data_IF_572149183076
#
_entry.id   IF_572149183076
#
_cell.length_a   1.000
_cell.length_b   1.000
_cell.length_c   1.000
_cell.angle_alpha   90.00
_cell.angle_beta   90.00
_cell.angle_gamma   90.00
#
_symmetry.space_group_name_H-M   'P 1'
#
loop_
_entity.id
_entity.type
_entity.pdbx_description
1 polymer ?
#
# COMPACT_ATOMS: atom_id res chain seq x y z
N UNK A 1 7.33 40.10 54.33
CA UNK A 1 8.24 40.08 52.93
C UNK A 1 8.59 38.33 53.17
N UNK A 2 8.06 37.35 52.15
CA UNK A 2 8.69 36.31 51.89
C UNK A 2 8.01 36.06 50.32
N UNK A 3 9.09 34.96 49.97
CA UNK A 3 8.69 34.86 48.51
C UNK A 3 8.06 33.52 48.58
N UNK A 4 7.26 33.47 47.29
CA UNK A 4 6.63 32.41 46.98
C UNK A 4 7.34 30.81 46.92
N UNK A 5 6.41 29.63 46.75
CA UNK A 5 7.10 28.80 45.76
C UNK A 5 6.77 27.23 46.27
N UNK A 6 6.08 26.07 45.60
CA UNK A 6 5.51 26.34 44.32
C UNK A 6 4.36 24.81 45.04
N UNK A 7 3.26 25.24 43.93
CA UNK A 7 2.19 23.85 43.44
C UNK A 7 2.72 22.49 43.13
N UNK A 8 2.20 21.76 43.44
CA UNK A 8 2.17 20.25 42.25
C UNK A 8 2.25 19.12 42.63
N UNK A 9 1.23 18.42 42.73
CA UNK A 9 0.05 17.23 42.63
C UNK A 9 -0.22 17.24 41.13
N UNK A 10 -0.41 15.80 40.48
CA UNK A 10 -1.45 15.05 39.60
C UNK A 10 -0.74 14.41 38.34
N UNK A 11 -0.35 13.12 38.21
CA UNK A 11 -1.05 12.42 37.23
C UNK A 11 -0.51 12.43 36.01
N UNK A 12 0.63 12.08 35.76
CA UNK A 12 1.41 10.98 34.93
C UNK A 12 0.43 10.01 33.97
N UNK A 13 -0.08 10.43 32.95
CA UNK A 13 -0.95 9.53 32.01
C UNK A 13 -0.35 10.23 30.46
N UNK A 14 -0.31 9.37 29.89
CA UNK A 14 0.58 9.57 28.44
C UNK A 14 -0.18 10.37 27.33
N UNK A 15 -0.77 11.57 27.30
CA UNK A 15 -1.65 11.83 26.12
C UNK A 15 -1.80 11.59 24.71
N UNK A 16 -2.52 10.61 24.65
CA UNK A 16 -2.44 9.80 23.17
C UNK A 16 -3.41 11.08 22.50
N UNK A 17 -3.20 12.08 21.92
CA UNK A 17 -3.73 12.76 20.69
C UNK A 17 -2.84 13.07 19.67
N UNK A 18 -3.54 12.52 18.53
CA UNK A 18 -3.16 13.17 17.16
C UNK A 18 -4.68 13.28 16.36
N UNK A 19 -6.01 14.26 16.59
CA UNK A 19 -7.00 14.17 15.87
C UNK A 19 -6.78 14.10 14.09
N UNK A 20 -8.13 13.94 13.96
CA UNK A 20 -7.91 13.15 12.20
C UNK A 20 -7.74 14.37 10.99
N UNK A 21 -7.01 14.39 10.64
CA UNK A 21 -7.02 14.61 9.09
C UNK A 21 -6.64 13.59 7.69
N UNK A 22 -7.49 13.66 7.11
CA UNK A 22 -8.17 12.53 6.11
C UNK A 22 -6.29 12.01 5.71
N UNK A 23 -6.31 10.89 5.89
CA UNK A 23 -4.92 10.26 5.50
C UNK A 23 -5.52 9.41 4.26
N UNK A 24 -4.95 10.17 3.02
CA UNK A 24 -4.72 9.41 2.51
C UNK A 24 -3.89 7.85 2.20
N UNK A 25 -4.70 7.05 1.90
CA UNK A 25 -4.37 5.83 2.33
C UNK A 25 -3.42 5.17 1.23
N UNK A 26 -2.07 5.27 1.74
CA UNK A 26 -0.99 4.63 0.58
C UNK A 26 -1.32 2.56 -0.01
N UNK A 27 -0.78 2.27 -1.01
CA UNK A 27 -0.76 0.85 -0.94
C UNK A 27 -0.35 0.11 -0.11
N UNK A 28 -0.50 -0.84 0.31
CA UNK A 28 -0.60 -1.78 1.49
C UNK A 28 -0.72 -3.39 0.76
N UNK A 29 -0.26 -4.18 1.43
CA UNK A 29 -0.44 -5.70 1.57
C UNK A 29 -0.30 -6.09 2.88
N UNK A 30 -1.66 -6.97 3.42
CA UNK A 30 -2.21 -7.50 4.63
C UNK A 30 -1.00 -8.56 4.94
N UNK A 31 -0.52 -8.35 6.41
CA UNK A 31 0.17 -10.20 6.37
C UNK A 31 -0.82 -10.79 6.39
N UNK A 32 0.43 -12.32 5.98
CA UNK A 32 0.22 -13.35 5.53
C UNK A 32 0.09 -12.93 3.48
N UNK A 33 0.21 -11.77 3.12
CA UNK A 33 0.09 -11.87 1.88
C UNK A 33 1.59 -12.47 0.91
N UNK A 34 1.48 -13.47 0.21
CA UNK A 34 3.01 -14.32 -0.22
C UNK A 34 3.46 -13.66 -1.25
N UNK A 35 4.92 -13.05 -1.14
CA UNK A 35 5.51 -12.57 -2.11
C UNK A 35 6.16 -13.20 -2.80
N UNK A 36 6.96 -13.23 -4.38
CA UNK A 36 7.34 -14.47 -4.82
C UNK A 36 8.96 -13.56 -4.76
N UNK A 37 9.97 -14.46 -3.94
CA UNK A 37 11.34 -14.44 -3.79
C UNK A 37 12.20 -15.46 -4.47
N UNK A 38 13.31 -15.24 -4.91
CA UNK A 38 13.98 -16.40 -5.70
C UNK A 38 14.71 -17.66 -4.75
N UNK A 39 14.36 -17.52 -3.47
CA UNK A 39 14.08 -18.43 -2.31
C UNK A 39 12.74 -18.94 -2.29
N UNK A 40 11.64 -18.80 -2.76
CA UNK A 40 10.39 -19.26 -2.75
C UNK A 40 9.27 -17.95 -2.20
N UNK A 41 8.50 -18.20 -1.98
CA UNK A 41 7.35 -16.87 -1.18
C UNK A 41 7.51 -16.72 0.15
N UNK A 42 7.38 -15.54 0.46
CA UNK A 42 7.63 -15.14 1.65
C UNK A 42 6.50 -14.69 2.07
N UNK A 43 6.11 -14.33 3.12
CA UNK A 43 4.98 -13.25 3.94
C UNK A 43 5.53 -12.06 3.96
N UNK A 44 4.93 -11.20 3.65
CA UNK A 44 5.12 -9.75 3.00
C UNK A 44 5.36 -9.03 4.25
N UNK A 45 4.79 -9.32 5.88
CA UNK A 45 5.79 -9.05 7.14
C UNK A 45 7.00 -9.58 7.43
N UNK A 46 7.45 -10.69 6.68
CA UNK A 46 9.00 -11.05 6.84
C UNK A 46 9.43 -10.09 6.26
N UNK A 47 9.67 -9.45 5.38
CA UNK A 47 10.23 -9.30 4.14
C UNK A 47 11.08 -8.01 5.00
N UNK A 48 12.12 -7.65 4.56
CA UNK A 48 13.00 -6.29 4.87
C UNK A 48 14.55 -5.97 4.16
N UNK A 49 14.32 -5.12 4.57
CA UNK A 49 15.69 -4.07 3.51
C UNK A 49 17.01 -4.71 3.55
N UNK A 50 16.50 -5.35 2.36
CA UNK A 50 18.17 -6.15 2.04
C UNK A 50 17.75 -7.16 1.17
N UNK A 51 16.42 -7.51 1.42
CA UNK A 51 15.50 -8.90 0.49
C UNK A 51 15.18 -8.34 -0.93
N UNK A 52 15.96 -10.11 -1.49
CA UNK A 52 15.63 -9.66 -2.85
C UNK A 52 13.53 -10.32 -3.37
N UNK A 53 13.57 -9.42 -4.37
CA UNK A 53 12.08 -9.94 -4.07
C UNK A 53 11.81 -9.71 -6.05
N UNK A 54 11.27 -11.15 -6.68
CA UNK A 54 10.81 -11.39 -8.01
C UNK A 54 10.24 -10.21 -8.46
N UNK A 55 10.52 -9.09 -9.58
CA UNK A 55 9.80 -7.87 -9.93
C UNK A 55 9.41 -8.29 -11.90
N UNK A 56 8.73 -8.18 -12.34
CA UNK A 56 7.72 -8.36 -13.43
C UNK A 56 8.91 -7.66 -14.99
N UNK A 57 9.10 -6.48 -14.38
CA UNK A 57 10.13 -5.60 -15.69
C UNK A 57 11.38 -5.54 -15.27
N UNK A 58 11.83 -5.61 -14.11
CA UNK A 58 13.62 -5.15 -13.77
C UNK A 58 13.70 -6.57 -13.24
N UNK A 59 13.38 -7.91 -13.47
CA UNK A 59 13.88 -9.21 -12.45
C UNK A 59 13.61 -9.35 -11.09
N UNK A 60 15.03 -9.78 -10.31
CA UNK A 60 14.99 -9.78 -9.28
C UNK A 60 15.77 -8.01 -8.51
N UNK A 61 14.48 -7.64 -8.10
CA UNK A 61 15.51 -6.02 -6.94
C UNK A 61 15.67 -6.57 -5.75
N UNK A 62 15.98 -5.73 -5.04
CA UNK A 62 16.62 -5.37 -3.75
C UNK A 62 15.62 -4.68 -3.03
N UNK A 63 14.90 -4.99 -1.89
CA UNK A 63 13.95 -3.84 -1.12
C UNK A 63 14.99 -3.02 -0.26
N UNK A 64 14.73 -1.87 -0.33
CA UNK A 64 15.55 -0.68 -0.01
C UNK A 64 14.87 -0.37 1.14
N UNK A 65 13.34 -0.10 1.45
CA UNK A 65 13.19 -0.31 3.28
C UNK A 65 11.84 -0.56 2.95
N UNK A 66 11.28 -1.50 4.31
CA UNK A 66 9.66 -2.02 4.50
C UNK A 66 9.73 -1.84 5.78
N UNK A 67 8.10 -1.34 5.97
CA UNK A 67 6.96 -0.82 7.23
C UNK A 67 6.14 -1.36 7.35
N UNK A 68 5.99 -1.74 8.70
CA UNK A 68 4.11 -1.96 9.23
C UNK A 68 3.36 -1.31 10.04
N UNK A 69 2.08 -1.24 9.73
CA UNK A 69 1.48 -0.53 10.23
C UNK A 69 0.20 -1.44 10.93
N UNK A 70 0.13 -0.85 12.23
CA UNK A 70 -1.04 -2.09 12.65
C UNK A 70 -1.63 -1.42 13.39
N UNK A 71 -3.24 -1.69 12.51
CA UNK A 71 -4.51 -1.11 12.73
C UNK A 71 -5.25 -1.92 13.73
N UNK A 72 -5.85 -1.07 14.65
CA UNK A 72 -7.10 -1.90 15.48
C UNK A 72 -8.37 -1.62 15.40
N UNK A 73 -9.17 -2.49 15.91
CA UNK A 73 -10.77 -2.17 15.74
C UNK A 73 -11.36 -0.63 15.43
N UNK A 74 -10.86 -0.22 16.21
CA UNK A 74 -11.48 1.52 17.04
C UNK A 74 -10.77 2.21 15.79
N UNK A 75 -9.81 2.02 15.22
CA UNK A 75 -9.12 3.11 14.03
C UNK A 75 -9.68 2.80 12.81
N UNK A 76 -10.16 1.53 12.49
CA UNK A 76 -10.78 0.93 11.35
C UNK A 76 -12.51 0.98 11.23
N UNK A 77 -13.02 1.20 12.28
CA UNK A 77 -14.23 1.69 12.85
C UNK A 77 -14.31 3.23 12.40
N UNK A 78 -13.57 3.94 12.86
CA UNK A 78 -13.36 5.48 12.81
C UNK A 78 -12.92 6.13 10.92
N UNK A 79 -11.94 4.81 10.84
CA UNK A 79 -11.66 5.26 9.44
C UNK A 79 -11.74 4.10 8.31
N UNK A 80 -13.55 4.15 8.38
CA UNK A 80 -13.80 3.25 7.41
C UNK A 80 -13.26 3.15 5.39
N UNK A 81 -12.71 3.81 5.43
CA UNK A 81 -12.21 4.20 3.99
C UNK A 81 -10.47 3.27 4.03
N UNK A 82 -9.49 2.70 5.81
CA UNK A 82 -8.90 2.22 5.43
C UNK A 82 -9.27 0.36 5.62
N UNK A 83 -10.49 -0.12 5.28
CA UNK A 83 -10.99 -1.09 5.42
C UNK A 83 -10.23 -2.05 4.20
N UNK A 84 -10.41 -3.00 4.33
CA UNK A 84 -9.34 -3.53 3.17
C UNK A 84 -10.60 -4.30 2.43
N UNK A 85 -9.85 -4.53 0.59
CA UNK A 85 -10.51 -5.22 -0.38
C UNK A 85 -10.16 -6.25 -0.64
N UNK A 86 -10.63 -7.22 -0.49
CA UNK A 86 -10.76 -9.04 -1.08
C UNK A 86 -10.98 -9.02 -2.14
N UNK A 87 -10.05 -9.35 -2.88
CA UNK A 87 -9.94 -10.52 -4.29
C UNK A 87 -9.98 -11.52 -4.14
N UNK A 88 -11.03 -12.55 -3.92
CA UNK A 88 -10.99 -13.88 -4.27
C UNK A 88 -9.98 -13.89 -5.27
N UNK A 89 -9.47 -15.60 -5.09
CA UNK A 89 -8.88 -16.28 -5.96
C UNK A 89 -9.76 -16.49 -7.17
N UNK A 90 -8.72 -16.20 -8.62
CA UNK A 90 -9.60 -16.27 -10.11
C UNK A 90 -9.92 -15.34 -10.41
N UNK A 91 -10.53 -13.96 -9.19
CA UNK A 91 -11.09 -12.74 -9.74
C UNK A 91 -10.72 -11.90 -10.53
N UNK A 92 -9.39 -11.76 -10.72
CA UNK A 92 -8.41 -11.36 -11.51
C UNK A 92 -8.79 -11.74 -13.61
N UNK A 93 -9.32 -12.65 -13.49
CA UNK A 93 -9.06 -13.78 -14.75
C UNK A 93 -7.64 -14.51 -14.48
N UNK A 94 -7.71 -15.64 -15.86
CA UNK A 94 -6.66 -16.61 -16.07
C UNK A 94 -6.10 -17.11 -15.12
N UNK A 95 -7.03 -17.89 -13.70
CA UNK A 95 -7.12 -18.37 -12.48
C UNK A 95 -5.96 -16.86 -11.62
N UNK A 96 -6.32 -16.02 -11.82
CA UNK A 96 -5.48 -15.02 -10.86
C UNK A 96 -6.69 -14.10 -9.97
N UNK A 97 -6.24 -14.04 -8.74
CA UNK A 97 -4.95 -14.20 -8.11
C UNK A 97 -5.14 -15.77 -7.68
N UNK A 98 -3.71 -16.78 -7.67
CA UNK A 98 -3.81 -18.12 -7.48
C UNK A 98 -4.51 -18.60 -5.68
N UNK A 99 -4.32 -17.40 -4.85
CA UNK A 99 -5.24 -17.52 -3.57
C UNK A 99 -5.38 -15.73 -3.21
N UNK A 100 -6.72 -16.02 -2.11
CA UNK A 100 -6.88 -14.63 -1.64
C UNK A 100 -6.46 -13.79 -1.58
N UNK A 101 -6.26 -12.63 -2.15
CA UNK A 101 -5.42 -11.55 -2.07
C UNK A 101 -6.37 -10.24 -1.02
N UNK A 102 -5.83 -10.21 0.12
CA UNK A 102 -6.35 -8.80 0.96
C UNK A 102 -5.25 -7.95 1.10
N UNK A 103 -6.18 -6.52 0.40
CA UNK A 103 -5.15 -5.19 -0.04
C UNK A 103 -5.68 -4.19 0.80
N UNK A 104 -4.98 -2.98 0.66
CA UNK A 104 -5.42 -1.51 1.64
C UNK A 104 -6.29 -1.04 -0.04
N UNK A 105 -7.54 -0.56 0.03
CA UNK A 105 -8.17 -0.08 -1.08
C UNK A 105 -7.87 0.93 -2.01
N UNK A 106 -6.56 1.28 -2.05
CA UNK A 106 -6.02 1.95 -2.77
C UNK A 106 -4.66 1.50 -3.94
N UNK A 107 -4.34 -0.26 -3.17
CA UNK A 107 -3.68 -0.89 -3.86
C UNK A 107 -3.66 -1.29 -5.19
N UNK A 108 -2.73 -0.68 -6.21
CA UNK A 108 -2.83 -1.17 -7.58
C UNK A 108 -2.99 -2.76 -7.83
N UNK A 109 -3.18 -3.75 -8.67
CA UNK A 109 -3.33 -4.75 -9.14
C UNK A 109 -3.37 -4.42 -10.74
N UNK A 110 -2.62 -5.75 -11.51
CA UNK A 110 -2.06 -5.43 -12.76
C UNK A 110 -3.25 -6.17 -13.40
N UNK A 111 -3.90 -5.75 -14.49
CA UNK A 111 -5.01 -6.31 -14.92
C UNK A 111 -4.54 -6.32 -16.37
N UNK A 112 -4.67 -7.49 -16.78
CA UNK A 112 -3.30 -7.84 -18.36
C UNK A 112 -4.52 -8.76 -19.38
N UNK A 113 -5.04 -8.39 -20.46
CA UNK A 113 -6.18 -9.33 -21.17
C UNK A 113 -6.24 -8.20 -22.25
N UNK A 114 -7.22 -9.30 -23.31
CA UNK A 114 -8.45 -8.50 -24.45
C UNK A 114 -9.05 -7.58 -24.01
N UNK A 115 -9.62 -7.27 -22.67
CA UNK A 115 -10.33 -6.42 -21.92
C UNK A 115 -9.03 -4.90 -21.99
N UNK A 116 -8.32 -4.83 -21.68
CA UNK A 116 -7.51 -3.67 -21.14
C UNK A 116 -7.28 -3.49 -22.87
N UNK A 117 -7.08 -3.97 -23.67
CA UNK A 117 -6.62 -3.74 -25.51
C UNK A 117 -7.91 -3.71 -25.92
N UNK A 118 -9.01 -3.93 -25.18
CA UNK A 118 -10.07 -3.26 -26.46
C UNK A 118 -10.62 -1.77 -25.58
N UNK A 119 -10.29 -1.35 -24.60
CA UNK A 119 -10.54 -0.03 -24.08
C UNK A 119 -9.29 1.10 -24.05
N UNK A 120 -7.71 0.62 -24.10
CA UNK A 120 -6.96 1.32 -23.60
C UNK A 120 -5.49 0.66 -24.43
N UNK A 121 -4.85 1.97 -25.03
CA UNK A 121 -3.55 1.54 -25.89
C UNK A 121 -2.56 0.88 -25.54
N UNK A 122 -2.54 0.57 -24.24
CA UNK A 122 -1.75 -0.33 -23.07
C UNK A 122 -2.50 -1.52 -23.00
N UNK A 123 -1.58 -2.59 -22.48
CA UNK A 123 -2.26 -4.76 -22.50
C UNK A 123 -2.33 -4.50 -21.04
N UNK A 124 -1.67 -3.63 -20.23
CA UNK A 124 -1.30 -4.18 -19.24
C UNK A 124 -1.52 -2.77 -18.43
N UNK A 125 -2.34 -2.45 -17.93
CA UNK A 125 -2.99 -1.48 -16.74
C UNK A 125 -2.92 -1.75 -15.43
N UNK A 126 -2.56 -0.41 -14.26
CA UNK A 126 -2.75 -0.89 -12.69
C UNK A 126 -4.31 -0.01 -12.53
N UNK A 127 -4.55 -0.89 -11.49
CA UNK A 127 -6.36 -0.42 -10.87
C UNK A 127 -6.14 -0.35 -9.68
N UNK A 128 -6.49 0.17 -9.02
CA UNK A 128 -6.98 0.57 -7.55
C UNK A 128 -7.68 -0.65 -7.35
N UNK A 129 -7.42 -1.46 -5.97
CA UNK A 129 -8.64 -2.57 -5.49
C UNK A 129 -10.11 -2.18 -5.50
N UNK A 130 -10.14 -0.73 -4.94
CA UNK A 130 -11.40 -0.07 -4.30
C UNK A 130 -12.31 0.11 -5.83
N UNK A 131 -11.46 0.23 -6.89
CA UNK A 131 -12.23 0.44 -7.96
C UNK A 131 -13.16 -0.93 -8.69
N UNK A 132 -11.90 -1.65 -8.34
CA UNK A 132 -12.60 -3.06 -8.48
C UNK A 132 -14.00 -4.25 -7.61
N UNK A 133 -13.89 -2.92 -6.65
CA UNK A 133 -15.29 -3.41 -6.11
C UNK A 133 -16.62 -3.63 -6.65
N UNK A 134 -17.42 -4.69 -6.31
CA UNK A 134 -18.65 -5.13 -7.19
C UNK A 134 -18.51 -5.94 -8.18
N UNK A 135 -16.92 -5.77 -8.79
CA UNK A 135 -16.96 -7.22 -10.09
C UNK A 135 -17.36 -8.77 -8.96
N UNK A 136 -17.27 -9.84 -9.89
CA UNK A 136 -17.35 -11.11 -9.33
C UNK A 136 -16.28 -11.38 -8.53
N UNK A 137 -16.05 -11.75 -7.01
CA UNK A 137 -14.67 -12.33 -6.59
C UNK A 137 -14.19 -10.89 -5.91
N UNK A 138 -14.84 -9.36 -5.94
CA UNK A 138 -13.63 -8.21 -5.59
C UNK A 138 -14.97 -7.84 -4.58
N UNK A 139 -14.52 -7.60 -3.08
CA UNK A 139 -15.11 -7.03 -2.11
C UNK A 139 -14.41 -6.24 -1.14
N UNK A 140 -15.52 -4.88 -0.65
CA UNK A 140 -14.90 -5.00 0.76
C UNK A 140 -15.18 -5.34 1.83
N UNK A 141 -13.91 -5.52 3.19
CA UNK A 141 -14.17 -6.52 4.13
C UNK A 141 -14.01 -5.45 4.87
N UNK A 142 -15.21 -5.93 5.95
CA UNK A 142 -14.72 -5.49 7.45
C UNK A 142 -13.76 -5.97 8.11
N UNK A 143 -12.88 -5.71 8.85
CA UNK A 143 -12.14 -6.35 9.36
C UNK A 143 -11.92 -5.61 10.92
N UNK A 144 -11.64 -6.45 12.52
CA UNK A 144 -11.77 -5.85 13.15
C UNK A 144 -10.15 -5.42 13.73
N UNK A 145 -9.15 -6.08 12.47
CA UNK A 145 -7.97 -5.92 13.05
C UNK A 145 -6.72 -5.87 12.04
N UNK A 146 -5.88 -5.10 11.74
CA UNK A 146 -4.92 -5.85 10.35
C UNK A 146 -3.51 -5.40 10.54
N UNK A 147 -2.63 -5.92 10.00
CA UNK A 147 -1.11 -5.59 9.72
C UNK A 147 -1.01 -5.00 8.30
N UNK A 148 -1.15 -3.64 8.06
CA UNK A 148 -0.92 -3.29 6.52
C UNK A 148 0.68 -3.39 6.51
N UNK A 149 1.47 -3.76 5.33
CA UNK A 149 2.77 -4.05 4.99
C UNK A 149 3.12 -3.10 3.43
N UNK A 150 4.19 -2.55 3.62
CA UNK A 150 4.81 -1.57 2.94
C UNK A 150 6.66 -1.86 2.23
N UNK A 151 6.56 -2.02 1.24
CA UNK A 151 8.31 -2.05 1.33
C UNK A 151 8.33 -1.33 -0.55
N UNK A 152 9.50 -0.50 -1.20
CA UNK A 152 9.63 0.03 -1.40
C UNK A 152 11.46 -0.18 -1.91
N UNK A 153 11.90 -0.24 -4.03
CA UNK A 153 12.34 -0.22 -3.89
C UNK A 153 13.12 0.71 -4.99
N UNK A 154 14.64 1.23 -5.03
CA UNK A 154 14.82 2.25 -5.96
C UNK A 154 14.01 2.80 -7.20
N UNK A 155 13.29 1.83 -7.58
CA UNK A 155 12.49 2.37 -8.31
C UNK A 155 10.80 1.58 -7.96
N UNK A 156 9.86 1.93 -8.30
CA UNK A 156 8.49 1.56 -8.38
C UNK A 156 8.44 0.20 -9.54
N UNK A 157 8.47 -0.42 -8.32
CA UNK A 157 7.91 -2.10 -8.99
C UNK A 157 6.30 -2.86 -8.93
N UNK A 158 6.64 -3.51 -9.96
CA UNK A 158 5.32 -4.92 -10.16
C UNK A 158 6.00 -5.81 -9.71
N UNK A 159 5.39 -6.69 -8.67
CA UNK A 159 5.44 -7.71 -7.79
C UNK A 159 4.80 -8.71 -7.89
N UNK A 160 5.12 -9.74 -7.83
CA UNK A 160 4.23 -10.96 -7.76
C UNK A 160 3.93 -11.86 -6.46
N UNK A 161 2.51 -11.25 -6.08
CA UNK A 161 2.13 -11.47 -4.67
C UNK A 161 0.76 -12.23 -4.33
N UNK A 162 0.34 -13.37 -4.26
CA UNK A 162 -0.42 -14.47 -3.78
C UNK A 162 -0.63 -14.75 -5.65
N UNK A 163 0.23 -14.72 -5.92
CA UNK A 163 -0.13 -15.34 -7.67
C UNK A 163 -0.42 -13.96 -8.85
N UNK A 164 -0.47 -13.13 -8.15
CA UNK A 164 -1.20 -11.76 -8.80
C UNK A 164 -0.06 -10.98 -9.32
N UNK A 165 0.06 -9.94 -9.88
CA UNK A 165 0.99 -9.07 -10.29
C UNK A 165 0.22 -7.62 -9.62
N UNK A 166 1.35 -6.79 -8.50
CA UNK A 166 0.62 -5.76 -8.36
C UNK A 166 1.71 -5.04 -7.32
N UNK A 167 1.26 -3.95 -7.19
CA UNK A 167 2.64 -2.58 -7.19
C UNK A 167 3.40 -2.70 -5.96
N UNK A 168 4.57 -2.33 -5.89
CA UNK A 168 5.12 -1.86 -4.37
C UNK A 168 4.54 -0.79 -4.00
N UNK A 169 5.48 -0.49 -3.00
CA UNK A 169 5.17 0.83 -2.66
C UNK A 169 6.04 1.67 -3.35
N UNK A 170 5.32 2.82 -3.76
CA UNK A 170 5.14 4.12 -4.64
C UNK A 170 5.35 5.57 -3.54
N UNK A 171 6.31 5.69 -3.06
CA UNK A 171 6.24 7.41 -2.38
C UNK A 171 5.80 8.34 -3.27
N UNK A 172 4.69 9.04 -2.79
CA UNK A 172 3.95 10.07 -3.67
C UNK A 172 4.15 10.99 -2.54
N UNK A 173 4.28 12.61 -2.76
CA UNK A 173 3.88 13.53 -1.79
C UNK A 173 2.62 13.29 -0.78
N UNK A 174 1.52 12.48 -1.68
CA UNK A 174 0.82 12.00 -0.81
C UNK A 174 0.67 10.96 -0.11
N UNK A 175 1.56 9.97 -0.50
CA UNK A 175 1.98 8.59 0.22
C UNK A 175 2.58 8.86 1.33
N UNK A 176 2.95 9.91 1.34
CA UNK A 176 4.12 10.73 2.40
C UNK A 176 3.36 11.14 3.33
N UNK A 177 2.20 11.86 3.42
CA UNK A 177 1.01 12.47 4.31
C UNK A 177 0.83 11.29 5.27
N UNK A 178 0.30 10.47 4.33
CA UNK A 178 -0.17 8.70 4.81
C UNK A 178 0.56 8.02 6.06
N UNK A 179 1.74 8.43 6.27
CA UNK A 179 2.86 7.56 7.21
C UNK A 179 3.52 8.43 8.32
N UNK A 180 3.49 7.66 9.17
CA UNK A 180 3.80 8.49 10.17
C UNK A 180 5.16 9.32 10.72
N UNK A 181 5.24 9.84 11.51
CA UNK A 181 6.19 11.15 11.43
C UNK A 181 7.73 10.49 11.47
N UNK A 182 8.53 9.52 11.80
CA UNK A 182 9.16 8.64 12.33
C UNK A 182 9.56 7.65 10.43
N UNK A 183 8.47 7.21 10.49
CA UNK A 183 8.59 6.56 9.14
C UNK A 183 8.74 7.18 7.89
N UNK A 184 7.95 8.65 7.94
CA UNK A 184 8.16 9.69 7.15
C UNK A 184 9.69 10.11 6.94
N UNK A 185 10.22 10.73 7.89
CA UNK A 185 11.55 11.11 7.80
C UNK A 185 12.50 9.71 7.32
N UNK A 186 12.41 8.71 7.72
CA UNK A 186 13.16 7.63 7.40
C UNK A 186 13.47 7.64 6.11
N UNK A 187 12.17 7.46 5.15
CA UNK A 187 12.02 7.18 3.32
C UNK A 187 12.88 8.61 3.06
N UNK A 188 12.22 10.15 3.65
CA UNK A 188 12.69 11.35 3.16
C UNK A 188 14.47 11.46 3.16
N UNK A 189 15.24 10.39 4.26
CA UNK A 189 16.46 10.34 4.51
C UNK A 189 17.33 9.01 3.24
N UNK A 190 16.42 8.35 3.07
CA UNK A 190 16.80 7.02 2.27
C UNK A 190 16.75 7.59 0.67
N UNK A 191 15.75 8.38 0.71
CA UNK A 191 15.22 9.33 -0.68
C UNK A 191 15.26 10.36 -0.73
N UNK A 192 16.39 11.54 -0.67
CA UNK A 192 16.04 12.42 -0.84
C UNK A 192 15.69 13.57 -1.88
N UNK A 193 15.11 12.80 -2.90
CA UNK A 193 14.47 13.29 -4.36
C UNK A 193 13.22 13.20 -3.98
N UNK A 194 12.73 12.43 -3.01
CA UNK A 194 11.67 12.45 -2.41
C UNK A 194 10.91 13.64 -1.60
N UNK A 195 11.70 14.64 -1.12
CA UNK A 195 11.14 15.94 -0.44
C UNK A 195 10.34 16.83 -1.51
N UNK A 196 9.71 17.24 -0.72
CA UNK A 196 8.93 18.39 -1.34
C UNK A 196 9.56 19.72 -1.90
N UNK A 197 11.06 19.89 -1.04
CA UNK A 197 12.14 20.63 -1.88
C UNK A 197 13.14 20.34 -3.28
N UNK A 198 12.63 19.30 -3.42
CA UNK A 198 13.01 18.73 -4.38
C UNK A 198 12.76 19.12 -5.68
N UNK A 199 12.87 19.90 -6.33
CA UNK A 199 12.96 19.75 -7.88
C UNK A 199 12.80 19.14 -9.14
N UNK A 200 13.16 17.47 -8.90
CA UNK A 200 13.34 16.52 -9.72
C UNK A 200 12.21 15.68 -9.79
N UNK A 201 11.86 15.09 -10.72
CA UNK A 201 9.97 14.57 -11.01
C UNK A 201 9.96 13.18 -10.18
N UNK A 202 9.32 13.08 -9.31
CA UNK A 202 8.73 11.58 -8.05
C UNK A 202 9.34 10.21 -9.12
N UNK A 203 9.41 9.34 -8.37
CA UNK A 203 9.55 7.67 -9.04
C UNK A 203 8.31 7.62 -9.99
N UNK A 204 8.07 7.60 -10.84
CA UNK A 204 7.03 7.39 -11.67
C UNK A 204 6.15 6.23 -11.39
N UNK A 205 4.91 6.09 -12.12
CA UNK A 205 4.23 4.91 -11.95
C UNK A 205 4.99 3.79 -13.16
N UNK A 206 5.51 2.32 -12.87
CA UNK A 206 5.41 1.08 -13.37
C UNK A 206 4.43 0.85 -14.82
N UNK A 207 3.39 1.60 -14.57
CA UNK A 207 2.70 1.25 -15.16
C UNK A 207 1.68 2.11 -15.40
N UNK A 208 0.67 2.48 -16.80
CA UNK A 208 -0.36 3.39 -16.49
C UNK A 208 -1.26 2.92 -15.62
N UNK A 209 -1.83 4.07 -14.60
CA UNK A 209 -2.79 3.78 -13.57
C UNK A 209 -4.25 4.59 -13.97
N UNK A 210 -5.26 3.52 -14.09
CA UNK A 210 -6.38 3.81 -14.11
C UNK A 210 -7.48 5.03 -13.05
N UNK A 211 -8.23 5.88 -13.70
CA UNK A 211 -8.77 6.64 -12.84
C UNK A 211 -10.37 5.76 -12.90
N UNK A 212 -11.16 6.44 -11.38
CA UNK A 212 -12.22 5.40 -11.25
C UNK A 212 -12.72 4.86 -12.50
N UNK A 213 -13.25 6.15 -13.84
CA UNK A 213 -14.26 5.83 -14.68
C UNK A 213 -13.52 5.41 -15.72
N UNK A 214 -12.64 5.21 -16.00
CA UNK A 214 -11.60 4.53 -16.97
C UNK A 214 -11.77 2.77 -16.08
N UNK A 215 -11.69 2.52 -15.37
CA UNK A 215 -11.33 1.38 -14.48
C UNK A 215 -13.08 0.68 -14.70
N UNK A 216 -14.24 1.59 -14.31
CA UNK A 216 -15.33 1.12 -14.72
C UNK A 216 -15.61 0.47 -15.82
N UNK A 217 -14.89 1.18 -17.31
CA UNK A 217 -14.59 0.36 -18.65
C UNK A 217 -14.33 -1.28 -18.92
N UNK A 218 -13.51 -1.62 -17.40
CA UNK A 218 -13.26 -3.20 -17.15
C UNK A 218 -14.07 -4.11 -16.82
N UNK A 219 -15.81 -3.48 -16.11
CA UNK A 219 -15.97 -4.23 -15.28
C UNK A 219 -17.58 -4.73 -16.02
N UNK A 220 -17.81 -4.30 -17.58
CA UNK A 220 -19.27 -4.41 -18.72
C UNK A 220 -18.22 -5.49 -19.13
#
# INVERSE_FOLDING_TARGET
MAPNGETGKLDDRPANRSAGQGKAVSPCFTRGTLIATPRGEIPAEHLRAGDRVVTRDNGIQEIRWAARNALGAAQLLLNAHLQPVLIAAGALGNGLPERDLLVSPNHRVLVAGDRSLLHFDDPEVLVAAKHLVGTPGVQAVTSVGLTYVHFLFDRHEVVLSNGAWTESFQPTDFSLKGLGNAQRSEILELFPALHPAANGGGIGPARRVLTRDEAAQLKA
#
